data_IF_341410087984
#
_entry.id   IF_341410087984
#
_cell.length_a   1.000
_cell.length_b   1.000
_cell.length_c   1.000
_cell.angle_alpha   90.00
_cell.angle_beta   90.00
_cell.angle_gamma   90.00
#
_symmetry.space_group_name_H-M   'P 1'
#
loop_
_entity.id
_entity.type
_entity.pdbx_description
1 polymer ?
#
# COMPACT_ATOMS: atom_id res chain seq x y z
N UNK A 1 11.76 -13.05 -9.23
CA UNK A 1 10.71 -12.33 -8.04
C UNK A 1 9.41 -12.30 -9.06
N UNK A 2 8.57 -12.27 -7.97
CA UNK A 2 7.23 -12.41 -8.62
C UNK A 2 6.71 -10.62 -8.23
N UNK A 3 5.80 -10.26 -9.19
CA UNK A 3 5.54 -9.01 -9.45
C UNK A 3 3.74 -9.28 -9.68
N UNK A 4 3.04 -8.30 -8.27
CA UNK A 4 1.09 -8.14 -8.79
C UNK A 4 1.16 -6.69 -8.70
N UNK A 5 0.35 -6.20 -9.71
CA UNK A 5 -0.28 -5.37 -10.04
C UNK A 5 -1.44 -5.01 -9.29
N UNK A 6 -1.60 -4.29 -7.64
CA UNK A 6 -2.97 -4.03 -7.11
C UNK A 6 -3.93 -3.00 -7.68
N UNK A 7 -5.14 -3.41 -8.27
CA UNK A 7 -5.77 -2.19 -8.63
C UNK A 7 -6.91 -1.82 -6.70
N UNK A 8 -6.62 -1.37 -6.16
CA UNK A 8 -7.72 -1.11 -4.95
C UNK A 8 -8.76 0.15 -5.23
N UNK A 9 -9.92 0.11 -4.42
CA UNK A 9 -11.05 0.60 -4.92
C UNK A 9 -10.67 2.27 -4.26
N UNK A 10 -11.19 2.85 -5.59
CA UNK A 10 -10.88 4.51 -5.37
C UNK A 10 -11.65 5.05 -4.46
N UNK A 11 -11.29 6.57 -4.48
CA UNK A 11 -12.43 7.03 -3.35
C UNK A 11 -13.88 7.61 -3.45
N UNK A 12 -13.93 7.54 -4.90
CA UNK A 12 -15.72 7.30 -5.97
C UNK A 12 -16.58 6.02 -5.66
N UNK A 13 -15.56 5.29 -4.72
CA UNK A 13 -16.08 3.61 -5.16
C UNK A 13 -16.31 3.49 -3.66
N UNK A 14 -15.56 3.50 -2.84
CA UNK A 14 -15.42 3.44 -0.93
C UNK A 14 -14.55 4.32 -0.25
N UNK A 15 -15.26 4.82 0.13
CA UNK A 15 -14.54 5.60 1.30
C UNK A 15 -13.07 4.97 2.25
N UNK A 16 -11.94 5.60 2.72
CA UNK A 16 -11.10 5.79 3.78
C UNK A 16 -11.89 4.69 4.76
N UNK A 17 -10.92 3.19 5.52
CA UNK A 17 -9.65 2.49 4.85
C UNK A 17 -9.49 1.56 3.67
N UNK A 18 -10.95 1.75 3.00
CA UNK A 18 -10.91 0.39 1.61
C UNK A 18 -9.55 0.07 0.79
N UNK A 19 -9.18 1.99 0.73
CA UNK A 19 -7.60 1.32 -0.46
C UNK A 19 -6.33 0.46 0.80
N UNK A 20 -6.59 0.25 1.72
CA UNK A 20 -5.18 0.30 2.35
C UNK A 20 -5.73 -1.59 3.01
N UNK A 21 -7.18 -1.44 3.36
CA UNK A 21 -7.55 -3.20 3.45
C UNK A 21 -7.63 -3.60 2.24
N UNK A 22 -7.52 -3.37 1.17
CA UNK A 22 -7.32 -3.95 -0.30
C UNK A 22 -5.96 -4.41 -0.17
N UNK A 23 -4.98 -3.22 -0.18
CA UNK A 23 -3.55 -3.44 0.12
C UNK A 23 -2.52 -4.91 0.89
N UNK A 24 -3.70 -5.01 2.18
CA UNK A 24 -3.21 -5.85 2.93
C UNK A 24 -4.33 -7.07 2.54
N UNK A 25 -5.37 -7.36 1.76
CA UNK A 25 -5.94 -8.88 1.51
C UNK A 25 -5.33 -8.91 0.30
N UNK A 26 -4.44 -7.63 -0.60
CA UNK A 26 -3.79 -8.23 -1.75
C UNK A 26 -2.36 -9.13 -1.51
N UNK A 27 -1.58 -8.64 -0.64
CA UNK A 27 -0.37 -9.32 0.19
C UNK A 27 -1.06 -10.54 0.97
N UNK A 28 -1.89 -10.92 1.08
CA UNK A 28 -2.22 -11.91 1.72
C UNK A 28 -2.73 -12.65 0.82
N UNK A 29 -3.54 -12.36 0.05
CA UNK A 29 -3.78 -13.12 -1.54
C UNK A 29 -2.61 -13.91 -1.88
N UNK A 30 -1.54 -12.95 -2.41
CA UNK A 30 -0.26 -13.35 -3.07
C UNK A 30 0.17 -15.01 -1.92
N UNK A 31 0.37 -14.49 -0.81
CA UNK A 31 0.29 -15.56 0.65
C UNK A 31 -0.25 -16.97 0.30
N UNK A 32 -1.32 -17.13 0.43
CA UNK A 32 -2.40 -17.94 0.44
C UNK A 32 -2.31 -18.38 -0.91
N UNK A 33 -1.58 -18.46 -2.15
CA UNK A 33 -1.42 -18.73 -3.61
C UNK A 33 0.55 -18.92 -3.82
N UNK A 34 0.92 -18.64 -2.69
CA UNK A 34 2.17 -19.27 -2.38
C UNK A 34 3.02 -19.94 -3.68
N UNK A 35 2.39 -21.23 -3.14
CA UNK A 35 2.74 -22.13 -4.10
C UNK A 35 2.65 -22.41 -5.60
N UNK A 36 1.06 -22.05 -6.00
CA UNK A 36 0.70 -21.76 -7.29
C UNK A 36 1.55 -20.71 -8.17
N UNK A 37 1.86 -19.04 -7.34
CA UNK A 37 2.53 -18.48 -8.38
C UNK A 37 4.19 -18.32 -7.79
N UNK A 38 4.57 -19.30 -6.76
CA UNK A 38 5.85 -19.40 -6.83
C UNK A 38 6.64 -18.03 -6.45
N UNK A 39 5.54 -17.27 -5.27
CA UNK A 39 5.81 -16.26 -3.98
C UNK A 39 6.74 -16.76 -2.95
N UNK A 40 7.64 -15.99 -2.60
CA UNK A 40 8.71 -16.07 -1.92
C UNK A 40 8.06 -15.63 -0.42
N UNK A 41 7.69 -15.64 0.37
CA UNK A 41 6.61 -15.59 1.45
C UNK A 41 7.48 -14.77 2.64
N UNK A 42 9.15 -14.75 2.51
CA UNK A 42 9.66 -14.32 3.30
C UNK A 42 10.28 -13.07 3.18
N UNK A 43 9.98 -12.85 1.56
CA UNK A 43 10.84 -11.66 1.21
C UNK A 43 9.09 -10.71 0.11
N UNK A 44 8.74 -10.23 1.12
CA UNK A 44 7.66 -9.24 0.48
C UNK A 44 7.79 -7.97 0.86
N UNK A 45 7.56 -7.17 -0.60
CA UNK A 45 7.87 -5.60 -0.54
C UNK A 45 6.45 -5.30 -1.23
N UNK A 46 6.09 -3.72 -0.59
CA UNK A 46 5.02 -3.04 -1.26
C UNK A 46 5.87 -1.57 -1.71
N UNK A 47 5.19 -1.46 -3.19
CA UNK A 47 5.86 0.09 -3.92
C UNK A 47 4.47 0.67 -4.54
N UNK A 48 4.39 2.01 -4.58
CA UNK A 48 3.58 2.88 -4.76
C UNK A 48 4.26 3.93 -5.03
N UNK A 49 3.28 5.18 -6.09
CA UNK A 49 3.00 5.97 -6.47
C UNK A 49 2.55 7.01 -6.23
N UNK A 50 2.33 8.14 -5.33
CA UNK A 50 1.10 9.06 -5.28
C UNK A 50 0.12 8.76 -4.52
N UNK A 51 -0.88 8.57 -4.71
CA UNK A 51 -1.80 8.16 -3.77
C UNK A 51 -1.48 6.65 -3.19
N UNK A 52 -1.24 6.15 -4.46
CA UNK A 52 -0.35 4.61 -4.42
C UNK A 52 0.85 4.41 -3.04
N UNK A 53 1.43 5.82 -2.92
CA UNK A 53 2.27 5.60 -1.67
C UNK A 53 1.73 6.17 -0.33
N UNK A 54 0.81 6.42 -0.80
CA UNK A 54 -0.24 6.56 0.81
C UNK A 54 -0.32 5.14 1.24
N UNK A 55 -1.36 4.67 0.52
CA UNK A 55 -1.67 3.62 0.88
C UNK A 55 -0.21 2.46 0.76
N UNK A 56 0.73 2.17 0.42
CA UNK A 56 1.80 1.63 0.66
C UNK A 56 2.28 1.80 2.09
N UNK A 57 2.37 3.16 2.27
CA UNK A 57 2.85 3.22 3.72
C UNK A 57 2.04 3.09 4.92
N UNK A 58 0.48 3.25 4.58
CA UNK A 58 0.04 3.00 6.11
C UNK A 58 -0.82 1.35 5.76
N UNK A 59 -0.75 0.82 4.96
CA UNK A 59 -0.76 -0.37 4.90
C UNK A 59 0.44 -1.27 5.62
N UNK A 60 2.16 -0.55 5.16
CA UNK A 60 3.44 -0.88 6.09
C UNK A 60 3.63 -0.72 7.84
N UNK A 61 2.81 0.10 8.08
CA UNK A 61 2.42 0.89 9.27
C UNK A 61 1.68 0.00 9.93
N UNK A 62 0.76 -0.59 9.75
CA UNK A 62 -0.56 -1.18 10.05
C UNK A 62 -0.58 -2.62 10.15
N UNK A 63 0.64 -2.99 9.05
CA UNK A 63 0.58 -4.16 8.89
C UNK A 63 0.62 -5.83 9.87
N UNK A 64 0.74 -5.33 11.32
CA UNK A 64 0.75 -6.54 12.21
C UNK A 64 -0.32 -6.37 13.74
N UNK A 65 -1.30 -4.91 12.64
CA UNK A 65 -1.85 -4.53 14.08
C UNK A 65 -3.17 -5.43 13.52
N UNK A 66 -3.89 -6.16 14.18
CA UNK A 66 -5.18 -6.49 14.02
C UNK A 66 -6.19 -5.67 14.38
N UNK A 67 -7.46 -5.54 13.72
CA UNK A 67 -8.66 -4.88 13.59
C UNK A 67 -7.89 -3.22 12.94
N UNK A 68 -6.69 -2.86 12.19
CA UNK A 68 -6.45 -1.55 12.40
C UNK A 68 -6.52 -1.48 10.91
N UNK A 69 -7.63 -0.49 10.43
CA UNK A 69 -7.17 -0.79 8.65
C UNK A 69 -7.21 -1.71 7.98
N UNK A 70 -8.05 -2.55 8.49
CA UNK A 70 -8.08 -4.27 8.09
C UNK A 70 -9.79 -4.71 7.31
N UNK A 71 -9.30 -6.07 6.79
CA UNK A 71 -10.61 -6.75 6.66
C UNK A 71 -10.27 -8.21 6.74
N UNK A 72 -11.52 -8.74 7.53
CA UNK A 72 -11.39 -10.30 8.04
C UNK A 72 -11.04 -11.29 6.70
N UNK A 73 -10.98 -10.72 5.34
CA UNK A 73 -10.69 -11.75 4.17
C UNK A 73 -9.11 -12.29 4.05
N UNK A 74 -8.88 -13.23 3.90
CA UNK A 74 -7.78 -13.91 3.98
C UNK A 74 -6.81 -13.33 5.41
N UNK A 75 -7.61 -13.56 6.42
CA UNK A 75 -6.79 -12.64 7.64
C UNK A 75 -6.42 -13.82 8.56
N UNK A 76 -6.16 -15.38 8.04
CA UNK A 76 -5.27 -16.03 8.84
C UNK A 76 -3.60 -15.88 8.12
N UNK A 77 -3.66 -15.04 6.96
CA UNK A 77 -2.34 -14.48 6.26
C UNK A 77 -1.78 -13.46 7.11
N UNK A 78 -0.63 -13.55 7.08
CA UNK A 78 0.02 -11.97 7.55
C UNK A 78 0.17 -11.06 6.68
N UNK A 79 -0.38 -9.60 6.82
CA UNK A 79 -0.15 -8.67 5.58
C UNK A 79 1.34 -7.69 5.96
N UNK A 80 2.40 -8.59 6.65
CA UNK A 80 3.99 -7.97 6.77
C UNK A 80 4.54 -8.06 5.75
N UNK A 81 5.22 -6.70 5.28
CA UNK A 81 6.30 -6.66 4.36
C UNK A 81 7.11 -5.91 4.95
N UNK A 82 8.47 -6.48 4.33
CA UNK A 82 9.88 -6.92 4.71
C UNK A 82 10.40 -4.84 4.28
N UNK A 83 9.74 -4.51 3.06
CA UNK A 83 10.32 -2.92 2.72
C UNK A 83 9.35 -2.35 2.21
N UNK A 84 9.17 -0.90 2.03
CA UNK A 84 8.29 -0.14 1.18
C UNK A 84 9.23 0.83 0.42
N UNK A 85 8.90 0.72 -0.61
CA UNK A 85 8.64 1.79 -1.78
C UNK A 85 7.76 2.91 -1.99
N UNK A 86 8.27 4.33 -1.96
CA UNK A 86 7.21 5.11 -1.51
C UNK A 86 7.96 6.35 -2.65
N UNK A 87 7.17 6.55 -3.77
CA UNK A 87 7.62 7.03 -4.64
C UNK A 87 6.37 8.47 -4.39
N UNK A 88 6.75 10.09 -4.51
CA UNK A 88 6.20 11.41 -3.99
C UNK A 88 4.91 10.98 -3.08
N UNK A 89 4.56 10.57 -1.94
CA UNK A 89 3.71 9.58 -1.27
C UNK A 89 3.24 10.89 -0.90
N UNK A 90 2.06 11.02 -0.73
CA UNK A 90 0.73 11.53 0.20
C UNK A 90 0.87 11.57 1.41
N UNK A 91 1.83 11.69 2.26
CA UNK A 91 1.78 11.42 3.67
C UNK A 91 0.86 12.12 4.88
N UNK A 92 0.42 13.27 4.46
CA UNK A 92 -0.59 14.09 5.11
C UNK A 92 -1.80 14.99 4.70
N UNK A 93 -2.79 14.31 4.68
CA UNK A 93 -4.47 14.34 3.59
C UNK A 93 -4.96 15.93 4.45
N UNK A 94 -4.53 16.22 5.43
CA UNK A 94 -4.80 17.60 6.58
C UNK A 94 -3.82 18.90 6.07
N UNK A 95 -2.64 18.17 6.09
CA UNK A 95 -1.95 19.88 5.44
C UNK A 95 -2.40 20.80 4.34
N UNK A 96 -2.97 21.87 5.19
CA UNK A 96 -3.85 23.00 4.36
C UNK A 96 -2.87 23.19 3.08
N UNK A 97 -1.53 23.17 2.91
CA UNK A 97 -0.75 23.19 1.33
C UNK A 97 0.27 22.12 0.94
N UNK A 98 -0.21 21.72 -0.32
CA UNK A 98 0.94 20.47 -0.91
C UNK A 98 2.47 21.15 -0.54
N UNK A 99 3.32 20.21 -0.05
CA UNK A 99 4.78 20.40 0.31
C UNK A 99 5.57 20.62 -1.27
N UNK A 100 5.67 22.20 -1.03
CA UNK A 100 6.60 23.13 -2.16
C UNK A 100 7.99 22.14 -2.14
N UNK A 101 8.08 21.48 -2.96
CA UNK A 101 9.31 21.63 -3.25
C UNK A 101 9.87 22.93 -3.89
N UNK A 102 11.10 23.91 -4.11
CA UNK A 102 11.29 24.91 -3.75
C UNK A 102 11.15 25.20 -5.49
N UNK A 103 11.01 24.62 -6.24
CA UNK A 103 10.75 24.39 -7.86
C UNK A 103 9.34 23.85 -7.90
N UNK A 104 8.04 23.79 -7.21
CA UNK A 104 7.01 23.25 -8.03
C UNK A 104 6.70 24.54 -9.10
N UNK A 105 5.93 23.57 -9.94
CA UNK A 105 5.69 24.36 -11.27
C UNK A 105 6.87 25.05 -11.69
N UNK A 106 8.16 25.24 -11.84
CA UNK A 106 9.68 25.70 -12.37
C UNK A 106 10.15 24.09 -13.40
N UNK A 107 10.49 24.66 -14.33
CA UNK A 107 11.42 23.76 -15.30
C UNK A 107 12.45 23.57 -14.80
N UNK A 108 13.26 22.18 -14.33
CA UNK A 108 14.30 21.92 -14.30
C UNK A 108 15.40 22.39 -14.60
N UNK A 109 16.36 23.43 -14.25
CA UNK A 109 17.40 23.48 -14.89
C UNK A 109 18.76 23.05 -15.00
#
# INVERSE_FOLDING_TARGET
>A
FVAGILQYRESSLAAFPAPVEDAKTGIRFLRAHADEYKVDVNNVFILGDSSGGHTALLTAFTQGQKNVLDSDLYSEYSAEVNAVVAFNPVTDICQPDFPTTPNQGKADS
#
